data_IF_987257988716
#
_entry.id   IF_987257988716
#
_cell.length_a   1.000
_cell.length_b   1.000
_cell.length_c   1.000
_cell.angle_alpha   90.00
_cell.angle_beta   90.00
_cell.angle_gamma   90.00
#
_symmetry.space_group_name_H-M   'P 1'
#
loop_
_entity.id
_entity.type
_entity.pdbx_description
1 polymer ?
#
# COMPACT_ATOMS: atom_id res chain seq x y z
N UNK A 1 -4.13 13.02 -20.77
CA UNK A 1 -4.01 11.68 -19.74
C UNK A 1 -5.08 11.42 -18.84
N UNK A 2 -6.58 11.35 -19.17
CA UNK A 2 -8.05 11.30 -18.29
C UNK A 2 -7.71 10.82 -17.07
N UNK A 3 -8.13 11.03 -15.85
CA UNK A 3 -8.32 10.71 -14.44
C UNK A 3 -8.84 9.49 -14.42
N UNK A 4 -10.33 9.51 -15.17
CA UNK A 4 -11.37 8.36 -15.70
C UNK A 4 -10.45 7.14 -16.33
N UNK A 5 -9.51 7.36 -17.13
CA UNK A 5 -9.05 6.64 -18.05
C UNK A 5 -8.05 5.88 -16.72
N UNK A 6 -7.39 6.34 -16.68
CA UNK A 6 -6.20 5.87 -15.68
C UNK A 6 -6.57 4.90 -14.34
N UNK A 7 -7.72 5.48 -13.80
CA UNK A 7 -8.68 4.63 -12.74
C UNK A 7 -9.00 3.72 -13.10
N UNK A 8 -9.54 3.72 -14.20
CA UNK A 8 -10.15 2.22 -15.19
C UNK A 8 -8.83 1.18 -15.61
N UNK A 9 -8.23 1.33 -15.82
CA UNK A 9 -6.67 0.66 -16.76
C UNK A 9 -5.85 0.14 -15.90
N UNK A 10 -5.53 1.15 -14.85
CA UNK A 10 -4.21 1.11 -13.97
C UNK A 10 -4.53 0.79 -12.38
N UNK A 11 -4.16 -0.57 -11.82
CA UNK A 11 -4.10 -0.56 -10.50
C UNK A 11 -2.82 -0.48 -9.86
N UNK A 12 -2.72 -0.17 -8.43
CA UNK A 12 -1.60 -0.31 -7.61
C UNK A 12 -2.38 -1.09 -6.45
N UNK A 13 -1.25 -2.21 -6.26
CA UNK A 13 -1.21 -2.98 -4.87
C UNK A 13 -0.94 -2.42 -3.73
N UNK A 14 -2.20 -2.59 -2.66
CA UNK A 14 -1.80 -1.46 -0.98
C UNK A 14 -1.85 -2.94 -0.07
N UNK A 15 -1.20 -3.00 0.91
CA UNK A 15 -1.62 -4.08 1.99
C UNK A 15 -2.83 -3.65 2.58
N UNK A 16 -3.49 -4.93 2.46
CA UNK A 16 -4.80 -4.51 3.46
C UNK A 16 -5.14 -5.17 5.00
N UNK A 17 -3.77 -5.49 5.30
CA UNK A 17 -3.69 -5.52 6.64
C UNK A 17 -1.87 -6.09 6.90
N UNK A 18 -1.24 -5.34 8.32
CA UNK A 18 -0.16 -5.38 8.33
C UNK A 18 0.53 -6.91 8.77
N UNK A 19 1.20 -7.67 8.06
CA UNK A 19 2.09 -8.70 8.65
C UNK A 19 3.59 -8.41 9.15
N UNK A 20 3.77 -8.71 10.30
CA UNK A 20 5.15 -8.34 11.04
C UNK A 20 6.10 -9.24 9.70
N UNK A 21 6.97 -8.66 9.41
CA UNK A 21 8.75 -9.73 8.61
C UNK A 21 9.65 -9.85 10.09
N UNK A 22 10.51 -10.27 9.17
CA UNK A 22 11.87 -10.51 10.46
C UNK A 22 12.61 -9.22 10.76
N UNK A 23 12.07 -8.24 10.23
CA UNK A 23 12.70 -6.74 10.19
C UNK A 23 11.64 -6.50 11.10
N UNK A 24 12.73 -5.82 13.15
CA UNK A 24 11.38 -5.32 13.69
C UNK A 24 10.65 -3.90 12.97
N UNK A 25 9.48 -3.57 13.38
CA UNK A 25 8.71 -2.39 12.38
C UNK A 25 8.48 -2.70 11.35
N UNK A 26 8.78 -3.86 10.75
CA UNK A 26 8.29 -3.85 8.94
C UNK A 26 7.27 -4.84 8.85
N UNK A 27 6.69 -4.46 7.60
CA UNK A 27 5.75 -5.62 7.49
C UNK A 27 6.19 -6.17 6.24
N UNK A 28 5.77 -7.47 6.10
CA UNK A 28 6.21 -8.16 4.98
C UNK A 28 6.37 -8.08 3.15
N UNK A 29 5.86 -6.72 3.22
CA UNK A 29 5.63 -5.70 2.21
C UNK A 29 7.18 -4.54 2.33
N UNK A 30 8.24 -4.47 3.26
CA UNK A 30 8.95 -3.97 3.82
C UNK A 30 8.69 -2.50 3.83
N UNK A 31 7.63 -2.04 4.20
CA UNK A 31 6.66 -0.62 4.78
C UNK A 31 7.00 -0.92 6.11
N UNK A 32 7.18 0.15 6.70
CA UNK A 32 6.63 0.47 8.33
C UNK A 32 5.16 0.59 8.21
N UNK A 33 5.22 0.17 10.11
CA UNK A 33 3.72 0.10 10.31
C UNK A 33 3.63 1.16 9.95
N UNK A 34 3.54 2.71 10.38
CA UNK A 34 3.31 4.07 10.18
C UNK A 34 3.25 4.54 8.33
N UNK A 35 3.61 3.61 7.66
CA UNK A 35 3.17 3.59 6.47
C UNK A 35 2.16 2.99 5.60
N UNK A 36 1.49 2.35 6.62
CA UNK A 36 0.28 1.71 6.39
C UNK A 36 -0.99 2.76 6.38
N UNK A 37 -2.14 2.07 5.33
CA UNK A 37 -3.32 3.20 6.19
C UNK A 37 -4.10 2.27 7.24
N UNK A 38 -4.64 3.17 7.53
CA UNK A 38 -5.14 2.86 9.64
C UNK A 38 -5.95 1.40 9.53
N UNK A 39 -6.76 1.12 7.99
CA UNK A 39 -7.51 0.13 8.40
C UNK A 39 -6.09 -1.40 8.06
N UNK A 40 -5.12 -0.90 7.32
CA UNK A 40 -4.30 -2.44 7.50
C UNK A 40 -3.30 -3.13 8.75
N UNK A 41 -3.51 -1.77 10.00
CA UNK A 41 -3.60 -1.73 11.21
C UNK A 41 -4.04 -2.15 12.25
N UNK A 42 -5.16 -2.13 11.90
CA UNK A 42 -6.54 -2.10 12.43
C UNK A 42 -6.61 -3.07 13.61
N UNK A 43 -5.94 -3.75 14.65
CA UNK A 43 -6.69 -5.06 15.37
C UNK A 43 -5.12 -4.89 16.04
N UNK A 44 -4.42 -4.35 15.59
CA UNK A 44 -2.68 -4.90 16.17
C UNK A 44 -2.83 -3.60 17.82
N UNK A 45 -3.53 -2.68 17.59
CA UNK A 45 -3.54 -1.93 18.67
C UNK A 45 -5.03 -2.18 19.43
N UNK A 46 -5.92 -3.23 19.48
CA UNK A 46 -6.55 -3.33 19.95
C UNK A 46 -6.49 -4.98 20.92
N UNK A 47 -5.06 -5.91 21.05
CA UNK A 47 -4.97 -6.71 22.09
C UNK A 47 -4.77 -6.20 23.41
N UNK A 48 -5.15 -5.23 24.11
CA UNK A 48 -5.41 -5.04 25.00
C UNK A 48 -6.89 -5.07 25.27
N UNK A 49 -7.86 -4.67 24.71
CA UNK A 49 -9.02 -5.06 25.00
C UNK A 49 -9.81 -6.62 24.83
N UNK A 50 -10.66 -7.10 25.56
CA UNK A 50 -11.24 -8.24 25.21
C UNK A 50 -12.45 -7.87 24.43
N UNK A 51 -12.52 -8.60 23.51
CA UNK A 51 -13.89 -8.87 22.89
C UNK A 51 -14.35 -8.08 21.61
N UNK A 52 -13.71 -8.20 20.50
CA UNK A 52 -14.90 -8.20 19.27
C UNK A 52 -14.35 -9.55 17.73
N UNK A 53 -15.07 -10.17 17.61
CA UNK A 53 -15.04 -11.20 16.56
C UNK A 53 -15.30 -10.48 15.20
N UNK A 54 -13.77 -10.84 14.51
CA UNK A 54 -14.25 -11.00 13.19
C UNK A 54 -12.95 -10.33 12.68
N UNK A 55 -11.80 -12.00 11.88
CA UNK A 55 -10.73 -11.67 11.13
C UNK A 55 -9.54 -12.18 12.23
N UNK A 56 -8.99 -11.99 13.43
CA UNK A 56 -8.06 -12.40 14.52
C UNK A 56 -7.60 -13.67 13.98
N UNK A 57 -7.04 -14.68 13.08
CA UNK A 57 -7.11 -15.31 12.62
C UNK A 57 -5.14 -15.10 12.30
N UNK A 58 -4.85 -14.47 13.02
CA UNK A 58 -3.38 -14.67 12.81
C UNK A 58 -2.23 -15.40 13.58
N UNK A 59 -2.80 -16.66 12.82
CA UNK A 59 -2.15 -17.75 13.60
C UNK A 59 -0.76 -17.48 13.68
N UNK A 60 0.39 -18.19 14.65
CA UNK A 60 1.70 -17.25 14.90
C UNK A 60 2.57 -17.65 13.71
N UNK A 61 2.28 -18.38 12.87
CA UNK A 61 2.57 -19.17 11.58
C UNK A 61 2.47 -18.35 10.50
N UNK A 62 1.55 -16.80 10.22
CA UNK A 62 0.58 -16.57 9.24
C UNK A 62 1.81 -16.04 8.44
N UNK A 63 2.38 -16.07 7.21
CA UNK A 63 3.33 -15.47 6.02
C UNK A 63 3.19 -14.52 5.53
N UNK A 64 3.66 -13.18 5.37
CA UNK A 64 3.37 -12.26 4.63
C UNK A 64 3.04 -12.91 2.74
N UNK A 65 2.06 -12.33 1.83
CA UNK A 65 1.64 -12.82 0.50
C UNK A 65 0.84 -11.68 -0.32
N UNK A 66 1.96 -11.54 -1.25
CA UNK A 66 0.72 -10.55 -1.83
C UNK A 66 -0.58 -10.77 -2.61
N UNK A 67 -0.52 -12.38 -3.04
CA UNK A 67 -1.79 -12.58 -3.07
C UNK A 67 -3.11 -12.51 -2.11
N UNK A 68 -2.81 -12.55 -0.40
CA UNK A 68 -3.44 -12.30 0.54
C UNK A 68 -3.63 -11.23 1.68
N UNK A 69 -2.58 -10.91 1.26
CA UNK A 69 -2.32 -9.87 1.79
C UNK A 69 -2.12 -8.03 1.45
N UNK A 70 -2.35 -8.03 0.02
CA UNK A 70 -2.41 -6.82 -0.21
C UNK A 70 -4.30 -7.26 -1.68
N UNK A 71 -4.46 -5.77 -2.06
CA UNK A 71 -5.53 -5.17 -2.62
C UNK A 71 -5.29 -4.66 -4.04
N UNK A 72 -5.78 -5.01 -5.02
CA UNK A 72 -6.16 -3.84 -5.67
C UNK A 72 -6.90 -2.99 -5.93
N UNK A 73 -5.94 -1.54 -5.95
CA UNK A 73 -6.68 -0.31 -6.02
C UNK A 73 -6.38 0.54 -7.41
N UNK A 74 -7.41 1.57 -7.86
CA UNK A 74 -6.93 2.36 -8.79
C UNK A 74 -5.53 3.53 -8.57
N UNK A 75 -4.42 3.08 -9.61
CA UNK A 75 -3.55 4.31 -9.54
C UNK A 75 -3.70 5.26 -9.35
N UNK A 76 -3.48 6.73 -8.16
CA UNK A 76 -3.37 7.77 -8.15
C UNK A 76 -2.11 8.40 -8.79
N UNK A 77 -0.77 7.67 -8.60
CA UNK A 77 0.53 8.38 -8.98
C UNK A 77 0.77 8.45 -10.51
N UNK A 78 -0.37 9.22 -10.95
CA UNK A 78 -0.31 9.56 -12.46
C UNK A 78 -0.32 10.96 -12.94
N UNK A 79 0.42 11.96 -13.91
CA UNK A 79 0.39 13.57 -13.99
C UNK A 79 1.78 13.61 -14.45
N UNK A 80 1.62 15.23 -14.79
CA UNK A 80 3.06 15.61 -15.26
C UNK A 80 4.13 16.24 -14.20
N UNK A 81 5.34 15.40 -14.77
CA UNK A 81 6.51 16.15 -13.64
C UNK A 81 6.92 17.18 -14.80
N UNK A 82 7.96 17.80 -14.13
CA UNK A 82 8.75 19.11 -14.45
C UNK A 82 10.01 19.08 -13.45
N UNK A 83 11.11 18.69 -14.71
CA UNK A 83 11.99 18.80 -14.26
C UNK A 83 13.07 20.04 -13.92
N UNK A 84 13.25 20.33 -12.63
CA UNK A 84 14.12 20.98 -12.33
C UNK A 84 15.93 21.25 -12.59
N UNK A 85 16.38 22.35 -12.87
CA UNK A 85 17.82 22.77 -13.10
C UNK A 85 17.88 22.85 -14.04
N UNK A 86 17.00 22.49 -15.54
CA UNK A 86 17.26 22.95 -17.03
C UNK A 86 17.34 24.31 -17.33
N UNK A 87 18.19 24.82 -18.57
CA UNK A 87 17.52 26.10 -18.99
C UNK A 87 16.17 26.44 -19.64
N UNK A 88 15.50 25.55 -19.65
CA UNK A 88 14.22 25.46 -20.51
C UNK A 88 13.26 24.45 -19.63
N UNK A 89 12.40 24.89 -19.08
CA UNK A 89 11.18 23.80 -18.69
C UNK A 89 10.52 22.82 -19.81
N UNK A 90 11.33 21.40 -19.41
CA UNK A 90 11.13 20.61 -19.68
C UNK A 90 10.12 19.21 -18.72
N UNK A 91 9.28 19.11 -19.23
CA UNK A 91 7.90 18.02 -18.88
C UNK A 91 7.64 16.66 -19.67
N UNK A 92 7.64 15.95 -18.70
CA UNK A 92 7.18 14.56 -19.00
C UNK A 92 5.86 14.25 -18.46
N UNK A 93 5.33 13.31 -19.05
CA UNK A 93 3.65 12.34 -18.73
C UNK A 93 4.53 11.22 -18.24
N UNK A 94 3.78 11.39 -16.73
CA UNK A 94 3.81 9.78 -16.09
C UNK A 94 2.95 9.07 -15.54
N UNK A 95 2.99 7.66 -15.62
CA UNK A 95 2.28 7.25 -15.02
C UNK A 95 2.89 5.83 -13.84
N UNK A 96 2.42 5.77 -13.05
CA UNK A 96 3.36 4.32 -12.22
C UNK A 96 2.64 3.12 -11.88
N UNK A 97 2.87 2.08 -12.31
CA UNK A 97 2.28 0.97 -12.15
C UNK A 97 2.85 0.28 -11.30
N UNK A 98 2.49 -0.29 -9.93
CA UNK A 98 2.59 -1.19 -9.57
C UNK A 98 2.45 -2.41 -9.71
N UNK A 99 3.63 -3.18 -10.12
CA UNK A 99 3.05 -4.57 -10.74
C UNK A 99 3.07 -5.87 -8.92
#
# INVERSE_FOLDING_TARGET
MSKLWVEQHFQKRECIRYIASKETGRCGCGAMMCNHPSSATQGLYRAHSVHSQASSQASADEHWSPSRHTAANPTDAFGTIEFQGSAHPLKAQVLQRNI
#
